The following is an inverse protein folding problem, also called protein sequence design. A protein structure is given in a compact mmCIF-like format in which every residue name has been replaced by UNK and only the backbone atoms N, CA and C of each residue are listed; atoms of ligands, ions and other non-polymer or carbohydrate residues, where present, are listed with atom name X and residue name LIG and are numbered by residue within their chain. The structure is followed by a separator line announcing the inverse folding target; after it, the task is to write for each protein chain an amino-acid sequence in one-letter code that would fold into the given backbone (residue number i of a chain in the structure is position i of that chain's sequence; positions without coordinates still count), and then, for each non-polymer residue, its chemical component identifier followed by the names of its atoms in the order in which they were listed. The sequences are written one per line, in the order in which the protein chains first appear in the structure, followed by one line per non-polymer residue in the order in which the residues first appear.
data_IF_367091968480
#
_entry.id   IF_367091968480
#
_cell.length_a   1.000
_cell.length_b   1.000
_cell.length_c   1.000
_cell.angle_alpha   90.00
_cell.angle_beta   90.00
_cell.angle_gamma   90.00
#
_symmetry.space_group_name_H-M   'P 1'
#
loop_
_entity.id
_entity.type
_entity.pdbx_description
1 polymer ?
#
# COMPACT_ATOMS: atom_id res chain seq x y z
N UNK A 1 31.71 -2.69 -49.20
CA UNK A 1 31.30 -1.64 -48.27
C UNK A 1 29.72 -2.75 -47.22
N UNK A 2 30.56 -3.25 -46.38
CA UNK A 2 29.76 -4.49 -45.75
C UNK A 2 28.22 -3.72 -45.27
N UNK A 3 27.47 -4.06 -45.33
CA UNK A 3 26.43 -3.76 -44.61
C UNK A 3 26.30 -4.61 -43.19
N UNK A 4 26.30 -3.59 -42.49
CA UNK A 4 26.41 -3.65 -41.15
C UNK A 4 24.89 -4.61 -40.71
N UNK A 5 25.05 -6.17 -40.55
CA UNK A 5 23.68 -6.44 -40.51
C UNK A 5 23.49 -6.56 -38.62
N UNK A 6 22.65 -5.85 -38.69
CA UNK A 6 22.16 -5.29 -37.32
C UNK A 6 21.68 -6.40 -36.93
N UNK A 7 22.29 -6.55 -35.43
CA UNK A 7 21.94 -8.02 -34.40
C UNK A 7 20.27 -7.98 -34.31
N UNK A 8 20.03 -9.57 -34.97
CA UNK A 8 18.84 -10.05 -34.38
C UNK A 8 17.88 -9.71 -33.10
N UNK A 9 19.00 -9.11 -31.76
CA UNK A 9 18.53 -8.86 -30.55
C UNK A 9 18.09 -7.12 -30.70
N UNK A 10 18.45 -6.59 -31.98
CA UNK A 10 18.13 -5.06 -31.73
C UNK A 10 16.71 -5.20 -32.13
N UNK A 11 16.40 -5.46 -33.50
CA UNK A 11 14.94 -5.91 -34.19
C UNK A 11 14.29 -6.41 -33.17
N UNK A 12 14.05 -7.24 -32.31
CA UNK A 12 13.11 -7.33 -31.35
C UNK A 12 12.85 -6.72 -30.68
N UNK A 13 14.26 -5.69 -29.60
CA UNK A 13 14.11 -4.88 -29.16
C UNK A 13 12.84 -3.52 -29.93
N UNK A 14 13.71 -2.93 -31.00
CA UNK A 14 12.85 -2.03 -31.52
C UNK A 14 11.67 -2.33 -32.29
N UNK A 15 11.51 -3.64 -32.32
CA UNK A 15 9.94 -4.13 -32.72
C UNK A 15 9.59 -3.96 -31.47
N UNK A 16 9.48 -4.17 -30.30
CA UNK A 16 8.57 -4.19 -28.99
C UNK A 16 8.66 -3.24 -28.56
N UNK A 17 9.40 -2.01 -28.72
CA UNK A 17 9.48 -0.61 -28.22
C UNK A 17 8.19 0.20 -29.22
N UNK A 18 8.21 0.04 -30.91
CA UNK A 18 7.16 0.14 -31.39
C UNK A 18 5.69 -0.50 -31.12
N UNK A 19 5.42 -1.71 -31.38
CA UNK A 19 4.54 -2.49 -30.35
C UNK A 19 4.11 -1.48 -28.95
N UNK A 20 4.88 -1.63 -28.11
CA UNK A 20 4.77 -0.65 -26.97
C UNK A 20 4.13 0.51 -27.30
N UNK A 21 4.74 1.32 -27.96
CA UNK A 21 4.27 2.72 -28.02
C UNK A 21 3.13 2.72 -29.10
N UNK A 22 2.43 2.14 -29.90
CA UNK A 22 1.21 2.00 -30.34
C UNK A 22 0.64 1.44 -29.37
N UNK A 23 0.80 0.52 -28.21
CA UNK A 23 -0.18 0.42 -27.04
C UNK A 23 -0.62 1.56 -26.45
N UNK A 24 0.27 2.47 -25.75
CA UNK A 24 0.46 3.53 -25.15
C UNK A 24 -0.08 4.61 -25.85
N UNK A 25 -0.32 4.94 -27.19
CA UNK A 25 -0.59 5.86 -27.54
C UNK A 25 -2.10 5.82 -28.59
N UNK A 26 -2.35 3.96 -28.60
CA UNK A 26 -3.84 4.09 -29.26
C UNK A 26 -4.66 3.66 -28.16
N UNK A 27 -4.32 3.04 -27.37
CA UNK A 27 -4.99 3.20 -26.21
C UNK A 27 -5.94 4.33 -25.05
N UNK A 28 -7.26 4.74 -25.67
CA UNK A 28 -7.56 6.00 -24.97
C UNK A 28 -7.71 5.87 -23.72
N UNK A 29 -7.83 4.80 -23.05
CA UNK A 29 -7.81 4.26 -21.65
C UNK A 29 -6.64 3.85 -20.93
N UNK A 30 -5.44 4.11 -21.83
CA UNK A 30 -4.14 4.34 -20.78
C UNK A 30 -3.95 5.30 -19.66
N UNK A 31 -4.15 6.44 -20.57
CA UNK A 31 -3.84 8.14 -19.65
C UNK A 31 -4.75 7.79 -18.30
N UNK A 32 -5.89 8.18 -18.40
CA UNK A 32 -6.66 7.79 -17.01
C UNK A 32 -6.34 6.91 -16.54
N UNK A 33 -6.32 5.70 -16.69
CA UNK A 33 -6.02 4.20 -16.31
C UNK A 33 -4.60 4.41 -15.23
N UNK A 34 -3.37 5.19 -16.33
CA UNK A 34 -2.72 5.38 -15.18
C UNK A 34 -2.56 6.70 -14.58
N UNK A 35 -3.37 6.95 -14.05
CA UNK A 35 -3.49 8.62 -13.24
C UNK A 35 -4.27 7.75 -12.45
N UNK A 36 -5.53 7.16 -12.13
CA UNK A 36 -6.19 6.22 -11.48
C UNK A 36 -5.29 5.38 -10.36
N UNK A 37 -4.20 4.67 -11.30
CA UNK A 37 -3.57 3.48 -10.28
C UNK A 37 -2.60 4.72 -9.60
N UNK A 38 -2.10 6.03 -10.19
CA UNK A 38 -0.86 6.41 -9.40
C UNK A 38 -2.02 7.06 -7.84
N UNK A 39 -2.67 7.90 -8.01
CA UNK A 39 -3.55 8.26 -6.99
C UNK A 39 -4.37 6.93 -5.96
N UNK A 40 -4.69 5.61 -6.48
CA UNK A 40 -4.98 4.57 -5.60
C UNK A 40 -3.50 3.65 -4.99
N UNK A 41 -2.17 4.22 -5.82
CA UNK A 41 -1.21 3.66 -4.77
C UNK A 41 -0.63 5.06 -3.69
N UNK A 42 -0.70 6.14 -3.86
CA UNK A 42 -0.71 7.58 -3.30
C UNK A 42 -1.47 7.04 -2.10
N UNK A 43 -2.86 7.04 -2.22
CA UNK A 43 -4.03 6.63 -1.19
C UNK A 43 -3.39 5.47 -0.39
N UNK A 44 -2.82 4.39 -1.21
CA UNK A 44 -2.07 3.27 0.16
C UNK A 44 -0.83 3.64 0.66
N UNK A 45 -0.45 4.74 0.10
CA UNK A 45 0.82 4.66 1.29
C UNK A 45 0.61 5.88 2.35
N UNK A 46 -0.24 6.42 2.15
CA UNK A 46 -0.98 7.47 3.23
C UNK A 46 -1.58 6.16 4.41
N UNK A 47 -2.63 5.26 4.02
CA UNK A 47 -3.12 4.44 5.54
C UNK A 47 -1.86 3.67 5.91
N UNK A 48 -0.77 3.21 5.41
CA UNK A 48 0.16 2.68 5.52
C UNK A 48 0.82 3.31 6.55
N UNK A 49 1.25 4.36 5.77
CA UNK A 49 2.21 5.34 6.94
C UNK A 49 1.51 6.31 7.98
N UNK A 50 0.20 5.89 8.30
CA UNK A 50 -0.69 6.21 9.43
C UNK A 50 -0.66 4.94 10.44
N UNK A 51 -1.01 4.13 9.55
CA UNK A 51 -1.18 2.47 10.85
C UNK A 51 0.48 2.61 11.20
N UNK A 52 1.52 2.91 10.26
CA UNK A 52 3.00 2.37 10.68
C UNK A 52 2.77 3.68 12.04
N UNK A 53 2.47 4.68 11.96
CA UNK A 53 3.01 5.68 13.02
C UNK A 53 2.72 5.64 14.06
N UNK A 54 1.18 5.28 14.18
CA UNK A 54 0.67 4.50 15.73
C UNK A 54 1.08 3.57 15.78
N UNK A 55 1.56 2.35 15.26
CA UNK A 55 2.39 1.21 15.75
C UNK A 55 3.82 1.41 16.33
N UNK A 56 4.43 2.25 15.54
CA UNK A 56 6.11 2.46 16.33
C UNK A 56 5.17 3.35 17.66
N UNK A 57 4.57 3.77 17.64
CA UNK A 57 4.19 4.77 18.78
C UNK A 57 4.01 3.81 20.13
N UNK A 58 2.87 2.98 19.65
CA UNK A 58 2.82 1.65 20.68
C UNK A 58 3.81 0.70 21.23
N UNK A 59 4.87 0.55 20.34
CA UNK A 59 5.70 -0.20 20.82
C UNK A 59 7.11 0.50 21.23
N UNK A 60 7.11 1.41 20.95
CA UNK A 60 7.85 2.10 22.18
C UNK A 60 7.59 2.61 23.38
N UNK A 61 5.98 2.63 23.47
CA UNK A 61 5.44 2.45 24.91
C UNK A 61 5.11 1.41 25.50
N UNK A 62 5.42 0.60 24.78
CA UNK A 62 5.53 -1.08 25.34
C UNK A 62 6.87 -1.38 25.48
N UNK A 63 7.69 -1.05 24.60
CA UNK A 63 9.32 -1.40 25.23
C UNK A 63 9.55 -0.40 26.78
N UNK A 64 9.45 1.00 26.86
CA UNK A 64 10.02 1.47 27.94
C UNK A 64 8.79 1.30 28.98
N UNK A 65 7.43 0.55 28.97
CA UNK A 65 6.84 0.20 30.15
C UNK A 65 7.64 -1.07 30.70
N UNK A 66 8.04 -2.10 29.86
CA UNK A 66 9.11 -3.14 29.86
C UNK A 66 10.18 -2.83 30.89
N UNK A 67 10.78 -1.78 30.05
CA UNK A 67 11.58 -1.54 31.01
C UNK A 67 11.69 -0.68 32.58
N UNK A 68 10.59 0.10 32.62
CA UNK A 68 10.29 0.26 33.71
C UNK A 68 9.97 -0.39 34.74
N UNK A 69 8.64 -1.73 34.41
CA UNK A 69 8.64 -2.79 34.81
C UNK A 69 9.58 -3.97 35.61
N UNK A 70 10.65 -3.91 34.34
CA UNK A 70 11.89 -4.91 34.88
C UNK A 70 12.78 -3.93 36.34
N UNK A 71 13.00 -2.62 35.98
CA UNK A 71 13.12 -2.06 37.30
C UNK A 71 12.57 -2.08 38.71
N UNK A 72 11.12 -2.11 38.33
CA UNK A 72 10.76 -2.07 39.19
C UNK A 72 10.65 -3.62 40.48
N UNK A 73 10.64 -4.78 39.31
CA UNK A 73 11.21 -5.85 40.17
C UNK A 73 12.13 -6.03 40.27
N UNK A 74 12.95 -5.63 40.01
CA UNK A 74 14.81 -5.44 40.25
C UNK A 74 14.89 -4.79 41.74
N UNK A 75 14.11 -3.77 41.90
CA UNK A 75 14.46 -2.74 43.02
C UNK A 75 14.02 -2.97 44.23
N UNK A 76 12.11 -3.66 43.82
CA UNK A 76 11.23 -3.87 45.42
C UNK A 76 10.92 -5.68 44.85
N UNK A 77 10.69 -5.71 43.88
CA UNK A 77 10.02 -7.48 44.17
C UNK A 77 11.04 -8.94 44.31
N UNK A 78 12.08 -8.43 44.64
CA UNK A 78 13.13 -9.37 45.22
C UNK A 78 12.75 -9.32 46.58
N UNK A 79 12.17 -8.28 47.41
CA UNK A 79 12.37 -8.76 48.82
C UNK A 79 10.30 -8.67 49.03
N UNK A 80 9.68 -8.67 47.86
CA UNK A 80 7.80 -8.92 48.10
C UNK A 80 7.83 -9.89 46.62
N UNK A 81 7.40 -11.15 46.74
CA UNK A 81 7.52 -11.43 45.53
C UNK A 81 5.71 -11.68 44.84
N UNK A 82 5.01 -10.71 45.51
CA UNK A 82 3.48 -10.75 45.40
C UNK A 82 3.32 -9.29 44.50
N UNK A 83 4.18 -8.57 44.77
CA UNK A 83 4.21 -7.31 44.03
C UNK A 83 4.69 -7.33 43.05
N UNK A 84 5.60 -8.53 42.80
CA UNK A 84 6.29 -8.77 41.30
C UNK A 84 5.22 -9.04 40.76
N UNK A 85 4.50 -10.34 41.09
CA UNK A 85 3.63 -10.94 40.26
C UNK A 85 2.58 -9.79 39.90
N UNK A 86 1.68 -9.11 40.50
CA UNK A 86 0.57 -7.98 40.62
C UNK A 86 1.46 -6.96 39.33
N UNK A 87 2.80 -6.45 39.51
CA UNK A 87 3.35 -5.57 38.46
C UNK A 87 3.56 -6.29 36.99
N UNK A 88 3.91 -7.46 37.27
CA UNK A 88 3.76 -8.11 35.85
C UNK A 88 2.38 -8.57 35.50
N UNK A 89 1.10 -9.12 36.37
CA UNK A 89 -0.45 -9.25 35.60
C UNK A 89 -0.65 -8.00 35.02
N UNK A 90 -0.60 -6.96 35.23
CA UNK A 90 -1.03 -5.40 34.97
C UNK A 90 0.00 -5.20 34.03
N UNK A 91 1.21 -5.07 33.79
CA UNK A 91 1.83 -5.11 32.28
C UNK A 91 1.44 -5.89 31.39
N UNK A 92 0.72 -7.50 31.63
CA UNK A 92 1.15 -7.92 30.91
C UNK A 92 -0.43 -7.73 30.37
N UNK A 93 -1.50 -7.23 30.61
CA UNK A 93 -2.90 -6.69 30.59
C UNK A 93 -2.93 -5.93 29.53
N UNK A 94 -2.01 -4.64 29.83
CA UNK A 94 -1.57 -3.76 29.23
C UNK A 94 -1.13 -4.10 27.78
N UNK A 95 -0.21 -4.97 27.57
CA UNK A 95 0.43 -5.51 26.83
C UNK A 95 -0.72 -5.84 25.23
N UNK A 96 -1.94 -7.03 26.40
CA UNK A 96 -2.61 -7.34 25.41
C UNK A 96 -3.50 -6.26 24.73
N UNK A 97 -4.13 -5.24 25.67
CA UNK A 97 -4.62 -4.03 25.34
C UNK A 97 -3.75 -3.35 23.47
N UNK A 98 -2.79 -3.11 23.77
CA UNK A 98 -2.11 -2.59 22.45
C UNK A 98 -1.98 -3.46 21.03
N UNK A 99 -1.74 -4.98 21.93
CA UNK A 99 -1.85 -5.78 20.52
C UNK A 99 -2.91 -5.87 19.91
N UNK A 100 -4.02 -5.71 20.56
CA UNK A 100 -6.15 -5.45 20.05
C UNK A 100 -5.74 -4.15 19.28
N UNK A 101 -5.37 -3.25 19.71
CA UNK A 101 -5.42 -2.02 19.11
C UNK A 101 -4.72 -2.03 17.83
N UNK A 102 -3.19 -2.83 18.04
CA UNK A 102 -2.51 -3.23 16.09
C UNK A 102 -3.07 -3.88 15.43
N UNK A 103 -3.88 -5.18 16.01
CA UNK A 103 -4.45 -5.77 15.14
C UNK A 103 -5.98 -5.29 14.75
N UNK A 104 -5.86 -4.31 15.03
CA UNK A 104 -7.97 -3.63 14.65
C UNK A 104 -7.27 -2.58 13.72
N UNK A 105 -5.81 -1.48 13.97
CA UNK A 105 -5.60 -0.61 13.13
C UNK A 105 -5.11 -1.09 11.80
N UNK A 106 -4.80 -2.45 12.14
CA UNK A 106 -4.08 -3.42 11.02
C UNK A 106 -4.79 -3.76 9.55
N UNK A 107 -6.54 -4.04 10.59
CA UNK A 107 -7.33 -4.48 9.60
C UNK A 107 -7.97 -3.81 9.13
N UNK A 108 -8.23 -2.38 9.94
CA UNK A 108 -8.86 -1.03 9.10
C UNK A 108 -7.79 -0.48 8.10
N UNK A 109 -6.42 -0.70 8.30
CA UNK A 109 -5.45 -0.14 6.89
C UNK A 109 -5.46 -1.25 5.40
N UNK A 110 -5.57 -2.37 6.39
CA UNK A 110 -5.97 -3.54 4.72
C UNK A 110 -7.24 -3.45 4.29
N UNK A 111 -8.27 -3.28 5.09
CA UNK A 111 -9.46 -2.68 4.07
C UNK A 111 -9.23 -1.48 3.70
N UNK A 112 -8.96 -0.54 4.13
CA UNK A 112 -8.69 0.86 3.12
C UNK A 112 -8.10 0.65 2.03
N UNK A 113 -7.24 -0.02 2.18
CA UNK A 113 -6.01 -0.56 0.73
C UNK A 113 -6.86 -1.24 -0.01
N UNK A 114 -7.29 -2.36 0.07
CA UNK A 114 -8.42 -2.64 -1.12
C UNK A 114 -9.11 -1.95 -1.53
N UNK A 115 -10.54 -1.07 -0.68
CA UNK A 115 -11.29 0.00 -1.16
C UNK A 115 -10.96 0.52 -2.12
N UNK A 116 -8.91 1.22 -2.11
CA UNK A 116 -8.51 1.94 -2.98
C UNK A 116 -8.19 1.44 -4.48
N UNK A 117 -7.78 -0.17 -4.43
CA UNK A 117 -8.20 -0.73 -5.39
C UNK A 117 -9.12 -1.23 -5.93
N UNK A 118 -10.25 -1.55 -5.70
CA UNK A 118 -11.54 -2.02 -6.17
C UNK A 118 -12.12 -0.73 -6.74
N UNK A 119 -12.16 0.79 -5.55
CA UNK A 119 -12.95 2.07 -6.27
C UNK A 119 -11.70 2.54 -7.61
N UNK A 120 -10.36 1.64 -8.10
CA UNK A 120 -9.45 2.65 -9.01
C UNK A 120 -9.84 1.65 -10.20
N UNK A 121 -10.39 0.44 -9.92
CA UNK A 121 -11.02 -0.44 -11.18
C UNK A 121 -11.99 -0.12 -11.62
N UNK A 122 -13.31 0.19 -10.66
CA UNK A 122 -14.58 0.73 -11.22
C UNK A 122 -14.44 2.25 -11.55
N UNK A 123 -13.49 3.05 -11.67
CA UNK A 123 -13.53 4.55 -11.50
C UNK A 123 -12.79 4.21 -13.19
N UNK A 124 -11.71 3.77 -13.45
CA UNK A 124 -11.40 3.35 -14.60
C UNK A 124 -11.81 2.82 -15.58
N UNK A 125 -12.63 1.64 -15.14
CA UNK A 125 -13.87 1.00 -16.45
C UNK A 125 -14.68 2.14 -16.58
N UNK A 126 -15.29 2.83 -15.85
CA UNK A 126 -16.42 3.91 -16.01
C UNK A 126 -15.69 4.63 -17.37
N UNK A 127 -14.68 5.57 -16.64
CA UNK A 127 -13.83 6.38 -17.40
C UNK A 127 -13.17 6.03 -18.87
N UNK A 128 -12.94 4.67 -19.06
CA UNK A 128 -12.72 4.06 -20.24
C UNK A 128 -14.01 4.08 -20.97
N UNK A 129 -15.36 3.42 -20.40
CA UNK A 129 -16.47 3.18 -21.45
C UNK A 129 -16.82 4.96 -21.95
N UNK A 130 -16.81 5.88 -20.97
CA UNK A 130 -16.49 7.46 -21.77
C UNK A 130 -16.20 7.61 -22.91
N UNK A 131 -14.72 7.78 -22.70
CA UNK A 131 -13.64 7.06 -23.78
C UNK A 131 -13.62 6.96 -25.32
N UNK A 132 -14.56 5.60 -25.19
CA UNK A 132 -14.72 4.61 -25.93
C UNK A 132 -15.74 5.39 -26.56
N UNK A 133 -17.02 5.65 -26.20
CA UNK A 133 -18.33 6.37 -26.36
C UNK A 133 -17.90 8.17 -27.13
N UNK A 134 -17.20 8.38 -26.71
CA UNK A 134 -16.48 9.58 -27.38
C UNK A 134 -15.77 9.53 -28.43
N UNK A 135 -15.11 8.34 -28.91
CA UNK A 135 -14.29 8.08 -29.68
C UNK A 135 -15.47 7.91 -30.61
N UNK A 136 -16.40 6.88 -30.27
CA UNK A 136 -17.18 6.09 -31.54
C UNK A 136 -18.03 7.23 -32.10
N UNK A 137 -18.64 8.55 -31.18
CA UNK A 137 -18.83 9.47 -31.76
C UNK A 137 -18.55 10.25 -32.91
N UNK A 138 -17.10 10.46 -32.72
CA UNK A 138 -16.31 11.32 -33.81
C UNK A 138 -16.41 10.21 -35.04
N UNK A 139 -16.27 8.66 -35.05
CA UNK A 139 -16.30 8.38 -36.55
C UNK A 139 -17.65 8.47 -37.47
N UNK A 140 -18.68 8.69 -36.57
CA UNK A 140 -19.64 8.81 -37.28
C UNK A 140 -20.48 10.11 -38.13
N UNK A 141 -19.18 10.36 -39.31
CA UNK A 141 -19.66 11.02 -40.24
C UNK A 141 -19.34 10.48 -41.53
N UNK A 142 -21.00 9.92 -42.25
CA UNK A 142 -20.44 8.93 -43.44
C UNK A 142 -20.26 10.21 -44.79
N UNK A 143 -19.46 10.03 -45.77
CA UNK A 143 -19.61 10.43 -46.86
C UNK A 143 -19.04 9.37 -48.09
#
# INVERSE_FOLDING_TARGET
MAKLHRFPLEDAAEDAINRAQVLFTANPAFGPQSTHFWQAQDRMLEEVEKFSAAWFKRRHDATRSAIELSKHVFTGGIFDPAVAIEALSDWQRKSMERIADDAKDCTEMLSACAECMVSNETDAVEETRKAVKKATSHTGTPV
#
